data_IF_671706992388
#
_entry.id   IF_671706992388
#
_cell.length_a   1.000
_cell.length_b   1.000
_cell.length_c   1.000
_cell.angle_alpha   90.00
_cell.angle_beta   90.00
_cell.angle_gamma   90.00
#
_symmetry.space_group_name_H-M   'P 1'
#
loop_
_entity.id
_entity.type
_entity.pdbx_description
1 polymer ?
#
# COMPACT_ATOMS: atom_id res chain seq x y z
N UNK A 1 -11.87 -58.08 7.82
CA UNK A 1 -11.34 -56.80 7.33
C UNK A 1 -11.32 -56.50 8.74
N UNK A 2 -9.38 -55.84 9.40
CA UNK A 2 -9.74 -55.50 10.52
C UNK A 2 -10.19 -54.05 10.48
N UNK A 3 -11.38 -53.47 11.71
CA UNK A 3 -11.87 -52.57 11.46
C UNK A 3 -10.79 -51.31 12.02
N UNK A 4 -10.50 -50.07 10.52
CA UNK A 4 -9.53 -49.05 10.49
C UNK A 4 -10.14 -48.43 11.91
N UNK A 5 -9.26 -48.76 13.14
CA UNK A 5 -8.96 -47.79 14.19
C UNK A 5 -8.59 -46.32 14.04
N UNK A 6 -9.87 -45.29 13.72
CA UNK A 6 -9.45 -44.11 13.24
C UNK A 6 -8.85 -43.40 15.09
N UNK A 7 -7.66 -42.40 13.95
CA UNK A 7 -6.99 -41.39 15.15
C UNK A 7 -8.33 -41.07 16.13
N UNK A 8 -7.25 -40.40 17.12
CA UNK A 8 -8.25 -39.44 18.18
C UNK A 8 -8.45 -38.45 17.57
N UNK A 9 -9.34 -37.90 18.03
CA UNK A 9 -9.60 -36.64 17.63
C UNK A 9 -8.79 -35.56 17.74
N UNK A 10 -8.77 -34.44 17.03
CA UNK A 10 -7.77 -33.33 17.03
C UNK A 10 -8.02 -32.61 18.72
N UNK A 11 -6.93 -31.96 19.04
CA UNK A 11 -7.38 -31.41 20.43
C UNK A 11 -7.66 -30.25 20.14
N UNK A 12 -8.72 -29.67 20.47
CA UNK A 12 -9.70 -28.41 20.19
C UNK A 12 -9.84 -27.37 21.59
N UNK A 13 -10.04 -28.38 22.59
CA UNK A 13 -10.34 -27.67 23.84
C UNK A 13 -9.64 -26.44 24.30
N UNK A 14 -8.37 -26.52 24.48
CA UNK A 14 -7.38 -25.54 25.05
C UNK A 14 -7.59 -24.69 24.28
N UNK A 15 -7.50 -24.49 22.65
CA UNK A 15 -7.78 -23.43 21.93
C UNK A 15 -8.84 -23.04 21.88
N UNK A 16 -10.41 -23.88 22.15
CA UNK A 16 -11.49 -23.07 22.25
C UNK A 16 -11.62 -22.09 23.58
N UNK A 17 -10.69 -22.44 24.62
CA UNK A 17 -11.00 -22.03 25.81
C UNK A 17 -10.07 -20.73 26.01
N UNK A 18 -8.97 -20.47 25.30
CA UNK A 18 -8.18 -19.29 24.88
C UNK A 18 -8.76 -18.53 24.28
N UNK A 19 -9.49 -19.12 23.30
CA UNK A 19 -10.34 -18.42 22.23
C UNK A 19 -11.24 -17.03 23.33
N UNK A 20 -11.87 -17.99 24.02
CA UNK A 20 -13.42 -17.56 24.87
C UNK A 20 -12.68 -16.52 25.65
N UNK A 21 -11.99 -16.75 26.49
CA UNK A 21 -10.69 -16.28 27.49
C UNK A 21 -10.77 -14.95 26.95
N UNK A 22 -9.48 -14.92 25.79
CA UNK A 22 -9.37 -13.74 24.99
C UNK A 22 -10.14 -12.96 24.49
N UNK A 23 -11.59 -13.43 23.90
CA UNK A 23 -12.62 -12.31 23.70
C UNK A 23 -13.89 -11.71 24.93
N UNK A 24 -13.47 -12.27 25.98
CA UNK A 24 -14.20 -11.38 27.01
C UNK A 24 -12.96 -10.63 27.70
N UNK A 25 -11.80 -11.22 28.29
CA UNK A 25 -11.12 -10.05 28.30
C UNK A 25 -11.13 -8.39 27.43
N UNK A 26 -11.20 -8.66 26.50
CA UNK A 26 -10.89 -7.69 25.22
C UNK A 26 -12.70 -6.79 25.44
N UNK A 27 -13.36 -7.90 25.87
CA UNK A 27 -14.84 -7.07 25.74
C UNK A 27 -14.92 -6.29 26.51
N UNK A 28 -14.54 -6.89 27.93
CA UNK A 28 -14.13 -5.86 29.30
C UNK A 28 -13.16 -5.29 29.30
N UNK A 29 -12.13 -5.09 28.51
CA UNK A 29 -10.78 -4.22 28.67
C UNK A 29 -11.62 -2.90 27.93
N UNK A 30 -12.23 -3.72 26.73
CA UNK A 30 -13.01 -2.06 25.81
C UNK A 30 -13.80 -1.34 26.85
N UNK A 31 -14.69 -2.00 27.52
CA UNK A 31 -15.73 -1.67 28.15
C UNK A 31 -15.63 -0.84 29.32
N UNK A 32 -14.11 -1.11 30.06
CA UNK A 32 -13.80 -0.27 31.09
C UNK A 32 -12.94 0.93 30.94
N UNK A 33 -12.23 0.60 29.13
CA UNK A 33 -11.83 2.22 28.88
C UNK A 33 -12.67 2.85 28.18
N UNK A 34 -13.89 2.42 27.71
CA UNK A 34 -14.99 3.31 27.48
C UNK A 34 -15.30 4.12 29.09
N UNK A 35 -15.56 3.08 29.61
CA UNK A 35 -15.91 4.44 30.82
C UNK A 35 -15.11 5.14 31.70
N UNK A 36 -14.09 4.87 31.52
CA UNK A 36 -12.42 5.79 32.12
C UNK A 36 -12.87 6.89 31.20
N UNK A 37 -12.85 6.97 29.78
CA UNK A 37 -12.41 7.61 28.83
C UNK A 37 -13.58 8.85 28.94
N UNK A 38 -15.00 8.40 29.29
CA UNK A 38 -16.31 8.85 28.91
C UNK A 38 -16.50 9.70 30.11
N UNK A 39 -15.91 9.14 31.54
CA UNK A 39 -15.62 10.15 32.94
C UNK A 39 -14.62 11.27 33.03
N UNK A 40 -13.54 11.04 32.01
CA UNK A 40 -12.53 12.08 32.12
C UNK A 40 -13.44 13.21 30.71
N UNK A 41 -14.42 13.40 29.51
CA UNK A 41 -14.62 14.00 28.76
C UNK A 41 -15.72 15.36 29.50
N UNK A 42 -15.66 16.30 29.59
CA UNK A 42 -16.57 17.66 30.20
C UNK A 42 -18.51 17.15 29.28
N UNK A 43 -19.19 17.12 30.11
CA UNK A 43 -20.59 16.80 29.88
C UNK A 43 -20.81 17.98 29.01
N UNK A 44 -21.54 17.32 27.97
CA UNK A 44 -22.55 18.20 26.92
C UNK A 44 -21.34 19.03 25.55
N UNK A 45 -20.55 18.02 25.19
CA UNK A 45 -19.01 18.26 24.44
C UNK A 45 -19.59 17.72 22.88
N UNK A 46 -19.67 17.89 21.95
CA UNK A 46 -19.50 16.73 20.67
C UNK A 46 -18.63 16.10 20.45
N UNK A 47 -17.31 16.12 21.33
CA UNK A 47 -16.43 15.42 21.77
C UNK A 47 -17.00 13.88 22.29
N UNK A 48 -17.78 14.38 23.61
CA UNK A 48 -18.43 13.46 24.35
C UNK A 48 -19.49 12.45 23.85
N UNK A 49 -20.05 12.99 22.71
CA UNK A 49 -21.22 12.19 21.99
C UNK A 49 -20.78 11.60 20.89
N UNK A 50 -19.87 11.81 19.78
CA UNK A 50 -19.10 10.90 19.28
C UNK A 50 -18.39 10.14 19.89
N UNK A 51 -17.30 10.47 21.06
CA UNK A 51 -17.16 9.11 22.18
C UNK A 51 -18.17 8.27 22.41
N UNK A 52 -19.34 8.19 22.75
CA UNK A 52 -20.12 7.14 23.30
C UNK A 52 -20.37 6.38 22.16
N UNK A 53 -20.78 7.60 20.54
CA UNK A 53 -21.16 6.40 19.15
C UNK A 53 -20.05 5.30 19.18
N UNK A 54 -19.19 5.60 19.35
CA UNK A 54 -17.89 4.65 18.90
C UNK A 54 -17.58 3.85 19.62
N UNK A 55 -17.66 3.96 21.26
CA UNK A 55 -17.70 3.17 22.02
C UNK A 55 -18.49 1.87 21.79
N UNK A 56 -19.55 2.62 22.05
CA UNK A 56 -21.10 1.76 21.78
C UNK A 56 -21.13 0.47 20.48
N UNK A 57 -20.60 1.23 19.53
CA UNK A 57 -20.08 0.47 18.45
C UNK A 57 -18.98 -0.32 18.76
N UNK A 58 -17.80 0.15 19.39
CA UNK A 58 -16.27 -1.23 19.24
C UNK A 58 -17.27 -1.99 20.17
N UNK A 59 -17.70 -2.09 21.46
CA UNK A 59 -18.31 -3.21 22.44
C UNK A 59 -19.75 -3.83 21.80
N UNK A 60 -20.25 -3.13 20.67
CA UNK A 60 -21.23 -4.26 19.96
C UNK A 60 -20.72 -5.04 18.90
N UNK A 61 -19.36 -4.46 18.43
CA UNK A 61 -18.29 -5.72 17.70
C UNK A 61 -17.68 -6.52 18.12
N UNK A 62 -17.27 -6.18 19.78
CA UNK A 62 -16.29 -7.09 20.22
C UNK A 62 -17.56 -8.16 21.23
N UNK A 63 -19.01 -8.08 21.03
CA UNK A 63 -19.71 -9.93 20.84
C UNK A 63 -19.71 -10.19 19.85
N UNK A 64 -19.03 -9.88 18.60
CA UNK A 64 -19.33 -10.96 17.56
C UNK A 64 -17.97 -12.48 17.88
N UNK A 65 -16.97 -12.38 18.17
CA UNK A 65 -15.80 -12.45 18.39
C UNK A 65 -16.28 -13.85 19.83
N UNK A 66 -16.65 -12.97 20.56
CA UNK A 66 -17.32 -13.65 22.00
C UNK A 66 -18.01 -14.16 21.74
N UNK A 67 -19.11 -14.59 20.72
CA UNK A 67 -20.41 -15.42 20.46
C UNK A 67 -19.77 -16.71 19.57
N UNK A 68 -18.65 -16.38 18.61
CA UNK A 68 -17.88 -17.12 17.87
C UNK A 68 -17.42 -17.86 18.46
N UNK A 69 -16.37 -17.51 19.75
CA UNK A 69 -15.86 -18.43 20.68
C UNK A 69 -16.35 -19.55 21.38
N UNK A 70 -17.72 -18.86 22.45
CA UNK A 70 -18.21 -19.81 22.88
C UNK A 70 -19.18 -20.63 21.92
N UNK A 71 -19.17 -20.36 20.76
CA UNK A 71 -20.00 -21.68 20.01
C UNK A 71 -18.71 -22.71 19.50
N UNK A 72 -17.92 -22.09 19.84
CA UNK A 72 -16.66 -23.37 19.27
C UNK A 72 -16.01 -24.08 20.18
N UNK A 73 -16.51 -23.06 21.47
CA UNK A 73 -16.09 -24.21 23.20
C UNK A 73 -16.92 -24.93 23.56
N UNK A 74 -18.74 -24.54 23.03
CA UNK A 74 -19.92 -26.12 22.91
C UNK A 74 -19.05 -27.04 22.05
N UNK A 75 -18.82 -26.57 20.76
CA UNK A 75 -18.18 -27.86 19.44
C UNK A 75 -16.96 -28.54 20.64
N UNK A 76 -15.99 -28.20 21.06
CA UNK A 76 -15.28 -28.83 22.18
C UNK A 76 -15.95 -29.64 23.46
N UNK A 77 -17.02 -29.55 23.72
CA UNK A 77 -17.97 -29.93 24.85
C UNK A 77 -18.18 -31.01 24.27
N UNK A 78 -18.84 -31.27 23.20
CA UNK A 78 -19.93 -31.58 22.53
C UNK A 78 -18.89 -32.74 21.93
N UNK A 79 -17.79 -32.46 21.25
CA UNK A 79 -16.46 -33.43 21.24
C UNK A 79 -16.01 -34.32 22.14
N UNK A 80 -15.91 -33.60 23.58
CA UNK A 80 -15.34 -34.34 24.77
C UNK A 80 -16.18 -35.35 25.27
N UNK A 81 -17.40 -34.93 24.96
CA UNK A 81 -19.36 -35.69 25.47
C UNK A 81 -18.87 -37.01 24.47
N UNK A 82 -18.55 -37.06 22.51
CA UNK A 82 -19.10 -37.76 21.81
C UNK A 82 -17.57 -39.16 21.85
N UNK A 83 -16.40 -38.90 22.15
CA UNK A 83 -15.52 -39.30 22.52
C UNK A 83 -15.63 -40.25 23.73
N UNK A 84 -16.19 -39.89 24.73
CA UNK A 84 -17.02 -41.13 26.12
C UNK A 84 -18.14 -41.74 25.57
N UNK A 85 -18.49 -42.06 24.49
CA UNK A 85 -19.89 -42.60 23.64
C UNK A 85 -19.29 -43.32 22.70
N UNK A 86 -17.43 -43.48 22.20
CA UNK A 86 -17.33 -44.15 21.00
C UNK A 86 -17.63 -44.24 19.81
N UNK A 87 -18.42 -42.43 19.94
CA UNK A 87 -18.68 -42.05 18.63
C UNK A 87 -17.04 -41.15 17.46
N UNK A 88 -16.00 -41.94 17.28
CA UNK A 88 -15.10 -41.03 17.15
C UNK A 88 -14.83 -40.04 15.32
N UNK A 89 -15.88 -40.50 14.92
CA UNK A 89 -16.09 -39.83 13.49
C UNK A 89 -17.14 -38.40 13.42
N UNK A 90 -17.93 -38.40 14.27
CA UNK A 90 -18.45 -36.90 15.03
C UNK A 90 -17.88 -36.40 16.16
N UNK A 91 -17.13 -37.02 17.24
CA UNK A 91 -15.78 -36.27 17.80
C UNK A 91 -15.15 -35.41 16.84
N UNK A 92 -14.67 -36.25 15.89
CA UNK A 92 -13.53 -35.78 14.98
C UNK A 92 -14.51 -34.53 14.16
N UNK A 93 -15.31 -34.11 13.05
CA UNK A 93 -15.87 -32.95 13.24
C UNK A 93 -16.36 -32.30 13.83
N UNK A 94 -16.99 -32.31 15.34
CA UNK A 94 -16.83 -31.43 16.12
C UNK A 94 -15.74 -31.20 16.22
N UNK A 95 -14.49 -31.29 16.35
CA UNK A 95 -13.26 -30.73 17.34
C UNK A 95 -13.00 -29.68 15.88
N UNK A 96 -12.89 -30.44 14.59
CA UNK A 96 -12.14 -29.76 13.53
C UNK A 96 -13.01 -28.63 13.32
N UNK A 97 -14.71 -28.39 13.56
CA UNK A 97 -15.52 -26.97 13.94
C UNK A 97 -14.90 -26.06 14.71
N UNK A 98 -14.82 -27.13 15.75
CA UNK A 98 -14.57 -25.89 17.55
C UNK A 98 -13.09 -25.45 17.11
N UNK A 99 -12.11 -25.88 16.24
CA UNK A 99 -10.61 -25.51 15.87
C UNK A 99 -10.67 -24.12 14.67
N UNK A 100 -11.81 -23.96 14.33
CA UNK A 100 -12.12 -23.44 12.58
C UNK A 100 -12.53 -22.02 13.43
N UNK A 101 -13.86 -22.27 14.25
CA UNK A 101 -14.80 -21.47 15.13
C UNK A 101 -13.48 -20.21 15.30
N UNK A 102 -12.67 -21.05 16.78
CA UNK A 102 -11.70 -20.69 17.35
C UNK A 102 -10.61 -19.75 16.90
N UNK A 103 -10.48 -20.11 15.51
CA UNK A 103 -9.34 -19.48 15.28
C UNK A 103 -9.91 -17.75 14.35
N UNK A 104 -11.60 -18.60 13.65
CA UNK A 104 -12.17 -17.44 13.31
C UNK A 104 -12.58 -16.19 14.56
N UNK A 105 -12.52 -16.48 15.67
CA UNK A 105 -12.87 -15.81 16.63
C UNK A 105 -11.95 -14.94 16.89
N UNK A 106 -10.86 -15.79 17.13
CA UNK A 106 -9.16 -15.49 17.69
C UNK A 106 -8.70 -13.82 16.43
N UNK A 107 -9.08 -14.20 15.14
CA UNK A 107 -9.08 -13.65 14.01
C UNK A 107 -9.53 -12.27 14.16
N UNK A 108 -10.71 -12.23 14.15
CA UNK A 108 -11.93 -11.08 14.49
C UNK A 108 -11.86 -10.29 15.90
N UNK A 109 -11.06 -11.30 16.85
CA UNK A 109 -10.83 -10.74 18.00
C UNK A 109 -9.67 -9.44 18.05
N UNK A 110 -8.56 -9.94 16.90
CA UNK A 110 -7.18 -8.89 16.54
C UNK A 110 -8.07 -7.73 16.12
N UNK A 111 -8.29 -7.80 15.32
CA UNK A 111 -9.57 -6.95 13.98
C UNK A 111 -10.26 -6.11 14.93
N UNK A 112 -10.92 -6.53 16.05
CA UNK A 112 -11.81 -5.55 16.70
C UNK A 112 -11.08 -5.18 17.91
N UNK A 113 -9.87 -5.19 18.30
CA UNK A 113 -9.03 -4.59 19.09
C UNK A 113 -8.23 -3.56 18.79
N UNK A 114 -7.94 -3.42 17.36
CA UNK A 114 -7.18 -2.46 16.20
C UNK A 114 -8.28 -1.56 16.67
N UNK A 115 -9.42 -2.22 15.71
CA UNK A 115 -10.30 -1.08 15.63
C UNK A 115 -10.43 -0.21 16.48
N UNK A 116 -10.88 -0.82 17.91
CA UNK A 116 -11.15 -0.20 19.13
C UNK A 116 -10.06 0.47 19.85
N UNK A 117 -8.97 -0.19 19.91
CA UNK A 117 -7.53 1.00 20.30
C UNK A 117 -7.57 2.28 19.24
N UNK A 118 -7.51 1.92 18.17
CA UNK A 118 -7.84 3.47 17.11
C UNK A 118 -8.92 4.22 17.51
N UNK A 119 -9.86 3.67 17.87
CA UNK A 119 -11.05 4.49 17.80
C UNK A 119 -10.56 5.30 19.43
N UNK A 120 -10.16 4.25 20.34
CA UNK A 120 -9.72 4.83 21.86
C UNK A 120 -8.73 6.01 21.65
N UNK A 121 -7.93 5.77 20.79
CA UNK A 121 -7.04 6.82 20.20
C UNK A 121 -7.38 8.50 19.93
N UNK A 122 -8.49 7.83 18.81
CA UNK A 122 -8.78 9.33 18.62
C UNK A 122 -10.17 10.10 19.74
N UNK A 123 -10.61 9.30 20.35
CA UNK A 123 -11.18 9.42 21.31
C UNK A 123 -10.64 10.15 22.99
N UNK A 124 -9.83 9.52 23.10
CA UNK A 124 -8.83 9.74 24.19
C UNK A 124 -8.21 11.02 24.27
N UNK A 125 -7.44 11.80 25.27
CA UNK A 125 -7.29 13.10 25.64
C UNK A 125 -7.55 13.50 25.30
N UNK A 126 -9.01 14.21 25.30
CA UNK A 126 -9.79 15.30 25.46
C UNK A 126 -10.05 15.40 23.64
N UNK A 127 -10.37 14.29 22.89
CA UNK A 127 -10.62 14.44 21.47
C UNK A 127 -9.20 14.87 20.84
N UNK A 128 -8.35 15.82 21.39
CA UNK A 128 -7.41 16.14 20.77
C UNK A 128 -6.73 15.99 19.31
N UNK A 129 -6.93 14.74 19.50
CA UNK A 129 -6.46 13.94 18.01
C UNK A 129 -7.46 14.20 16.88
N UNK A 130 -8.82 14.12 17.03
CA UNK A 130 -9.80 14.21 16.01
C UNK A 130 -9.69 16.09 15.91
N UNK A 131 -9.49 16.89 17.24
CA UNK A 131 -9.89 17.89 17.06
C UNK A 131 -8.60 18.94 15.85
N UNK A 132 -7.19 18.11 16.12
CA UNK A 132 -5.68 18.33 15.51
C UNK A 132 -6.29 18.02 14.12
N UNK A 133 -6.72 16.92 13.54
CA UNK A 133 -6.62 16.38 12.57
C UNK A 133 -8.22 16.07 12.10
N UNK A 134 -9.22 16.02 12.59
CA UNK A 134 -10.64 15.82 12.21
C UNK A 134 -11.26 17.28 12.38
N UNK A 135 -11.11 17.99 12.19
CA UNK A 135 -11.85 19.30 12.55
C UNK A 135 -12.99 19.39 11.28
N UNK A 136 -14.29 19.37 11.16
CA UNK A 136 -14.88 19.03 10.23
C UNK A 136 -15.48 20.41 9.75
N UNK A 137 -15.51 21.73 10.43
CA UNK A 137 -15.24 23.36 9.74
C UNK A 137 -14.14 23.63 9.24
N UNK A 138 -12.78 23.01 9.34
CA UNK A 138 -11.59 23.29 8.44
C UNK A 138 -11.55 22.33 7.04
N UNK A 139 -12.16 21.02 7.28
CA UNK A 139 -12.62 20.11 6.36
C UNK A 139 -13.54 20.32 5.39
N UNK A 140 -14.55 20.87 5.69
CA UNK A 140 -15.41 21.16 4.85
C UNK A 140 -15.06 23.17 3.80
N UNK A 141 -14.67 23.55 4.65
CA UNK A 141 -14.27 24.63 4.45
C UNK A 141 -13.00 24.81 3.48
N UNK A 142 -11.87 23.76 3.45
CA UNK A 142 -10.78 24.02 2.87
C UNK A 142 -11.28 22.61 1.54
N UNK A 143 -11.25 21.80 1.45
CA UNK A 143 -12.02 20.61 0.62
C UNK A 143 -11.67 21.11 -1.15
N UNK A 144 -12.51 21.85 -1.05
CA UNK A 144 -12.61 22.07 -2.61
C UNK A 144 -11.16 22.90 -3.14
N UNK A 145 -10.50 23.96 -2.30
CA UNK A 145 -9.06 24.38 -2.54
C UNK A 145 -8.14 23.39 -2.54
N UNK A 146 -7.99 22.68 -1.61
CA UNK A 146 -6.65 21.06 -1.70
C UNK A 146 -7.32 20.19 -2.64
N UNK A 147 -8.68 19.90 -3.18
CA UNK A 147 -8.85 19.26 -4.00
C UNK A 147 -8.54 19.80 -5.51
N UNK A 148 -8.56 20.97 -5.84
CA UNK A 148 -7.83 21.62 -6.80
C UNK A 148 -6.87 21.55 -7.26
N UNK A 149 -5.59 22.23 -5.76
CA UNK A 149 -4.21 22.26 -5.87
C UNK A 149 -3.80 20.77 -6.47
N UNK A 150 -4.24 19.28 -5.63
CA UNK A 150 -4.13 17.95 -5.90
C UNK A 150 -4.23 18.03 -7.66
N UNK A 151 -5.01 18.75 -8.42
CA UNK A 151 -4.48 18.78 -9.95
C UNK A 151 -3.20 18.49 -10.67
N UNK A 152 -2.42 19.43 -9.68
CA UNK A 152 -1.11 19.59 -10.31
C UNK A 152 -0.08 18.38 -9.45
N UNK A 153 -0.78 17.90 -8.50
CA UNK A 153 -0.03 16.40 -8.76
C UNK A 153 -0.01 15.41 -9.13
N UNK A 154 -1.45 15.39 -9.63
CA UNK A 154 -1.70 14.58 -11.05
C UNK A 154 -0.68 14.68 -12.00
N UNK A 155 -0.75 15.80 -11.95
CA UNK A 155 -0.10 16.96 -13.70
C UNK A 155 1.11 16.19 -13.90
N UNK A 156 1.78 16.72 -12.76
CA UNK A 156 3.06 15.90 -12.45
C UNK A 156 3.11 14.53 -12.55
N UNK A 157 2.63 14.00 -12.12
CA UNK A 157 2.68 12.63 -12.33
C UNK A 157 2.29 11.84 -13.62
N UNK A 158 1.26 12.21 -14.61
CA UNK A 158 0.73 11.72 -16.02
C UNK A 158 2.21 12.68 -16.83
N UNK A 159 2.93 13.98 -16.70
CA UNK A 159 3.76 14.04 -17.87
C UNK A 159 5.23 13.22 -17.44
N UNK A 160 5.30 13.44 -15.90
CA UNK A 160 6.99 12.35 -15.40
C UNK A 160 6.81 11.34 -15.84
N UNK A 161 5.41 10.34 -15.89
CA UNK A 161 5.54 9.10 -16.16
C UNK A 161 5.43 8.57 -17.17
N UNK A 162 5.13 9.38 -18.37
CA UNK A 162 5.56 9.31 -19.80
C UNK A 162 6.91 9.34 -20.37
N UNK A 163 7.67 10.53 -19.54
CA UNK A 163 9.23 10.84 -19.87
C UNK A 163 9.98 9.21 -19.43
N UNK A 164 9.67 9.11 -18.15
CA UNK A 164 10.24 8.03 -17.11
C UNK A 164 10.21 6.49 -18.49
N UNK A 165 9.21 6.78 -18.91
CA UNK A 165 8.74 5.09 -19.72
C UNK A 165 9.56 5.44 -20.83
N UNK A 166 9.42 6.58 -21.82
CA UNK A 166 10.16 6.63 -22.63
C UNK A 166 11.84 6.90 -22.46
N UNK A 167 12.22 7.42 -21.31
CA UNK A 167 13.69 7.79 -21.12
C UNK A 167 14.15 6.11 -20.43
N UNK A 168 13.57 5.32 -19.35
CA UNK A 168 13.55 4.51 -18.78
C UNK A 168 14.26 3.53 -19.74
N UNK A 169 13.29 3.09 -21.00
CA UNK A 169 13.32 2.12 -22.26
C UNK A 169 14.96 2.55 -22.93
N UNK A 170 14.97 3.90 -23.07
CA UNK A 170 15.97 4.07 -23.78
C UNK A 170 17.67 4.22 -22.82
N UNK A 171 17.81 4.22 -21.87
CA UNK A 171 18.54 3.91 -20.74
C UNK A 171 18.67 2.14 -20.51
N UNK A 172 17.60 1.33 -20.52
CA UNK A 172 17.41 0.20 -20.66
C UNK A 172 18.48 -0.68 -22.03
N UNK A 173 17.98 -0.15 -23.47
CA UNK A 173 18.71 -0.36 -24.12
C UNK A 173 20.04 -0.37 -24.28
N UNK A 174 20.39 1.18 -23.44
CA UNK A 174 21.32 1.57 -23.88
C UNK A 174 22.64 1.06 -23.36
N UNK A 175 22.08 0.36 -21.88
CA UNK A 175 22.86 -0.45 -20.98
C UNK A 175 23.24 -1.53 -21.80
N UNK A 176 22.32 -2.56 -22.51
CA UNK A 176 22.39 -3.51 -23.26
C UNK A 176 23.07 -3.59 -24.35
N UNK A 177 23.40 -2.60 -24.96
CA UNK A 177 24.39 -2.46 -26.19
C UNK A 177 25.49 -3.18 -26.46
N UNK A 178 25.74 -4.19 -27.30
CA UNK A 178 26.82 -4.97 -27.91
C UNK A 178 28.08 -4.76 -28.13
N UNK A 179 29.30 -5.16 -27.81
CA UNK A 179 30.33 -5.12 -28.35
C UNK A 179 31.24 -4.19 -27.42
N UNK A 180 32.57 -3.63 -28.23
CA UNK A 180 33.23 -2.83 -27.75
C UNK A 180 33.11 -1.38 -28.05
N UNK A 181 32.50 -1.27 -29.60
CA UNK A 181 31.46 0.10 -29.34
C UNK A 181 30.41 0.66 -28.88
N UNK A 182 30.03 -0.46 -28.20
CA UNK A 182 28.67 0.45 -27.38
C UNK A 182 29.06 -0.06 -25.64
N UNK A 183 30.34 0.12 -25.40
CA UNK A 183 31.30 -0.21 -23.86
C UNK A 183 31.06 1.51 -23.40
N UNK A 184 30.92 2.37 -24.13
CA UNK A 184 31.06 4.32 -23.48
C UNK A 184 29.64 4.37 -22.82
N UNK A 185 28.57 4.37 -23.88
CA UNK A 185 27.12 4.64 -23.73
C UNK A 185 26.88 3.70 -22.59
N UNK A 186 27.15 2.19 -23.10
CA UNK A 186 26.83 0.91 -21.67
C UNK A 186 27.12 1.72 -20.59
N UNK A 187 28.35 1.94 -20.22
CA UNK A 187 29.16 2.66 -18.91
C UNK A 187 28.52 3.74 -18.83
N UNK A 188 28.33 5.02 -19.09
CA UNK A 188 27.00 5.71 -19.21
C UNK A 188 25.88 5.83 -18.22
N UNK A 189 24.92 5.06 -18.83
CA UNK A 189 23.90 4.41 -18.44
C UNK A 189 24.02 3.31 -17.31
N UNK A 190 25.41 2.78 -17.13
CA UNK A 190 25.22 1.71 -15.84
C UNK A 190 25.55 2.57 -14.49
N UNK A 191 26.48 3.62 -14.71
CA UNK A 191 26.63 5.29 -13.96
C UNK A 191 25.56 5.49 -13.85
N UNK A 192 24.69 6.44 -14.88
CA UNK A 192 23.00 7.01 -14.34
C UNK A 192 22.72 6.35 -13.49
N UNK A 193 22.34 5.03 -14.15
CA UNK A 193 21.45 4.17 -13.12
C UNK A 193 21.72 4.09 -11.90
N UNK A 194 23.22 3.68 -11.64
CA UNK A 194 23.67 3.29 -10.44
C UNK A 194 23.44 4.94 -9.40
N UNK A 195 23.59 5.65 -9.96
CA UNK A 195 23.27 7.27 -9.12
C UNK A 195 22.59 7.73 -8.86
N UNK A 196 21.26 7.74 -9.76
CA UNK A 196 20.02 8.33 -9.79
C UNK A 196 19.25 7.30 -8.49
N UNK A 197 19.74 5.75 -8.48
CA UNK A 197 18.81 4.80 -7.64
C UNK A 197 19.19 4.67 -5.96
N UNK A 198 20.72 5.14 -5.92
CA UNK A 198 21.69 5.31 -4.66
C UNK A 198 21.50 6.69 -4.30
N UNK A 199 20.93 7.98 -4.86
CA UNK A 199 20.22 9.30 -4.14
C UNK A 199 19.05 9.30 -3.97
N UNK A 200 18.55 9.53 -2.68
CA UNK A 200 17.14 9.72 -2.36
C UNK A 200 16.25 11.00 -3.36
N UNK A 201 15.04 11.02 -3.88
CA UNK A 201 14.54 11.49 -5.12
C UNK A 201 14.32 12.79 -4.36
N UNK A 202 14.01 13.04 -2.92
CA UNK A 202 13.56 14.16 -2.57
C UNK A 202 15.47 15.09 -2.36
N UNK A 203 16.24 14.82 -2.27
CA UNK A 203 17.90 15.04 -2.74
C UNK A 203 17.69 15.69 -4.15
N UNK A 204 17.36 15.04 -4.87
CA UNK A 204 17.14 15.11 -6.58
C UNK A 204 16.44 16.06 -6.97
N UNK A 205 15.00 16.08 -6.36
CA UNK A 205 14.32 17.08 -6.69
C UNK A 205 14.94 18.35 -6.00
N UNK A 206 15.31 18.54 -4.41
CA UNK A 206 16.02 19.67 -4.09
C UNK A 206 17.19 20.52 -5.22
N UNK A 207 18.13 19.80 -5.51
CA UNK A 207 19.49 19.32 -6.46
C UNK A 207 18.89 20.45 -7.39
N UNK A 208 18.06 19.58 -8.32
CA UNK A 208 17.29 19.95 -9.51
C UNK A 208 16.66 21.66 -9.67
N UNK A 209 15.63 22.02 -8.46
CA UNK A 209 14.74 22.69 -8.38
C UNK A 209 15.83 24.15 -7.64
N UNK A 210 16.73 24.36 -7.28
CA UNK A 210 17.37 25.18 -6.36
C UNK A 210 18.45 25.29 -7.19
N UNK A 211 19.31 24.00 -6.92
CA UNK A 211 20.69 24.28 -7.88
C UNK A 211 20.59 24.50 -9.58
N UNK A 212 20.09 24.28 -10.29
CA UNK A 212 19.40 24.31 -11.88
C UNK A 212 19.58 26.32 -12.00
N UNK A 213 18.52 26.61 -11.28
CA UNK A 213 18.14 28.21 -11.25
C UNK A 213 19.85 28.78 -10.56
N UNK A 214 20.19 28.60 -9.50
CA UNK A 214 21.21 29.21 -9.03
C UNK A 214 22.39 29.02 -10.05
N UNK A 215 22.64 27.84 -10.54
CA UNK A 215 23.63 27.87 -12.14
C UNK A 215 23.82 28.60 -12.94
N UNK A 216 22.52 29.42 -13.07
CA UNK A 216 22.30 30.63 -14.34
C UNK A 216 22.17 29.66 -15.44
N UNK A 217 22.24 28.22 -15.63
CA UNK A 217 21.99 27.87 -16.69
C UNK A 217 20.75 28.81 -17.39
N UNK A 218 21.14 29.19 -18.85
CA UNK A 218 20.23 30.08 -19.49
C UNK A 218 18.93 29.52 -20.21
N UNK A 219 18.71 28.08 -20.46
CA UNK A 219 17.86 27.35 -20.96
C UNK A 219 16.80 26.46 -19.74
N UNK A 220 17.57 26.74 -18.58
CA UNK A 220 16.77 26.01 -17.29
C UNK A 220 16.46 27.16 -16.51
N UNK A 221 17.23 27.88 -15.78
CA UNK A 221 17.02 29.02 -14.78
C UNK A 221 15.30 29.59 -14.47
N UNK A 222 15.14 29.65 -15.73
CA UNK A 222 13.31 30.05 -15.59
C UNK A 222 12.41 29.37 -16.01
N UNK A 223 12.79 27.74 -15.65
CA UNK A 223 11.55 27.03 -15.54
C UNK A 223 10.78 27.26 -14.96
N UNK A 224 9.74 26.74 -14.44
CA UNK A 224 8.66 26.55 -13.12
C UNK A 224 8.91 25.68 -12.18
N UNK A 225 8.49 26.16 -10.65
CA UNK A 225 8.75 24.95 -9.91
C UNK A 225 8.21 23.53 -10.18
N UNK A 226 6.92 22.98 -11.30
CA UNK A 226 6.45 22.53 -11.54
C UNK A 226 7.54 21.46 -12.43
N UNK A 227 8.03 22.01 -13.26
CA UNK A 227 8.95 21.37 -14.57
C UNK A 227 10.15 21.02 -13.49
N UNK A 228 10.93 21.55 -12.90
CA UNK A 228 12.04 21.02 -11.81
C UNK A 228 11.66 19.84 -11.13
N UNK A 229 10.50 19.46 -10.93
CA UNK A 229 9.74 18.75 -9.63
C UNK A 229 9.64 17.52 -11.20
N UNK A 230 9.04 17.49 -12.28
CA UNK A 230 8.62 16.75 -13.68
C UNK A 230 9.92 16.30 -14.23
N UNK A 231 11.33 17.10 -14.00
CA UNK A 231 12.72 16.75 -14.26
C UNK A 231 13.56 15.64 -13.60
N UNK A 232 13.21 16.24 -12.08
CA UNK A 232 13.79 15.68 -10.92
C UNK A 232 13.26 14.10 -10.91
N UNK A 233 12.13 14.08 -10.91
CA UNK A 233 11.26 12.68 -10.98
C UNK A 233 11.19 11.90 -11.94
N UNK A 234 11.47 12.81 -13.22
CA UNK A 234 11.82 11.92 -14.11
C UNK A 234 13.01 10.71 -14.16
N UNK A 235 14.03 11.81 -13.70
CA UNK A 235 15.62 11.52 -13.97
C UNK A 235 15.66 10.29 -12.76
N UNK A 236 14.51 10.18 -11.58
CA UNK A 236 15.24 9.80 -10.33
C UNK A 236 14.23 8.32 -11.40
N UNK A 237 12.98 8.21 -11.69
CA UNK A 237 12.74 7.21 -11.62
C UNK A 237 12.87 6.16 -13.18
N UNK A 238 13.08 7.12 -14.23
CA UNK A 238 13.84 6.45 -15.17
C UNK A 238 15.00 5.66 -15.03
N UNK A 239 15.56 5.75 -13.70
CA UNK A 239 16.47 4.38 -13.70
C UNK A 239 16.08 3.30 -12.91
N UNK A 240 14.93 3.63 -12.09
CA UNK A 240 14.23 2.20 -11.42
C UNK A 240 13.43 1.38 -12.49
N UNK A 241 12.41 2.56 -13.59
CA UNK A 241 12.15 2.07 -14.62
C UNK A 241 13.17 1.10 -16.08
N UNK A 242 14.33 1.93 -16.15
CA UNK A 242 15.04 1.32 -17.18
C UNK A 242 15.84 -0.78 -16.15
N UNK A 243 15.70 -0.52 -14.66
CA UNK A 243 15.74 -1.88 -13.88
C UNK A 243 14.94 -2.40 -14.47
N UNK A 244 13.72 -2.56 -14.03
CA UNK A 244 12.25 -3.03 -14.65
C UNK A 244 12.72 -3.30 -16.05
N UNK A 245 12.62 -2.77 -16.88
CA UNK A 245 12.71 -2.96 -18.20
C UNK A 245 14.15 -4.07 -18.43
N UNK A 246 15.12 -3.64 -18.36
CA UNK A 246 16.47 -4.82 -18.01
C UNK A 246 15.87 -6.53 -17.76
N UNK A 247 15.33 -6.36 -16.46
CA UNK A 247 15.05 -7.22 -15.69
C UNK A 247 13.65 -8.21 -16.69
N UNK A 248 12.80 -7.34 -17.17
CA UNK A 248 11.84 -7.85 -18.63
C UNK A 248 12.84 -8.44 -19.25
N UNK A 249 13.87 -7.58 -20.20
CA UNK A 249 14.46 -8.37 -21.08
C UNK A 249 15.40 -9.61 -21.17
N UNK A 250 15.62 -9.74 -19.92
CA UNK A 250 16.73 -10.99 -19.70
C UNK A 250 15.38 -11.84 -19.10
N UNK A 251 14.12 -12.30 -18.64
CA UNK A 251 12.97 -12.81 -18.59
C UNK A 251 13.15 -13.41 -19.78
N UNK A 252 13.30 -13.13 -21.25
CA UNK A 252 13.18 -13.59 -22.55
C UNK A 252 13.96 -15.00 -22.44
N UNK A 253 13.62 -15.75 -22.86
CA UNK A 253 14.18 -17.25 -23.11
C UNK A 253 15.64 -16.94 -23.98
N UNK A 254 16.80 -17.28 -24.31
CA UNK A 254 17.79 -17.00 -24.92
C UNK A 254 17.62 -17.80 -26.32
N UNK A 255 16.68 -18.90 -26.56
CA UNK A 255 16.76 -19.23 -27.63
C UNK A 255 15.84 -18.47 -28.75
N UNK A 256 15.28 -17.04 -27.80
CA UNK A 256 14.71 -16.33 -28.88
C UNK A 256 15.34 -15.41 -29.42
N UNK A 257 16.81 -15.11 -28.85
CA UNK A 257 18.01 -14.23 -29.23
C UNK A 257 18.80 -15.00 -30.29
N UNK A 258 18.80 -16.00 -29.97
CA UNK A 258 19.63 -17.17 -31.12
C UNK A 258 18.98 -17.28 -32.07
N UNK A 259 17.96 -17.72 -32.22
CA UNK A 259 16.64 -18.24 -33.14
C UNK A 259 16.99 -16.03 -34.29
N UNK A 260 16.38 -15.50 -33.46
CA UNK A 260 16.21 -14.03 -34.28
C UNK A 260 17.80 -13.99 -34.97
N UNK A 261 19.05 -14.25 -34.22
CA UNK A 261 20.56 -13.80 -35.14
C UNK A 261 20.54 -14.77 -35.99
N UNK A 262 20.71 -16.28 -36.07
CA UNK A 262 20.42 -17.39 -36.69
C UNK A 262 19.46 -16.85 -38.40
N UNK A 263 18.41 -16.10 -38.08
CA UNK A 263 17.90 -15.38 -38.82
C UNK A 263 18.07 -14.14 -39.39
N UNK A 264 19.51 -13.64 -39.22
CA UNK A 264 20.33 -12.66 -40.08
C UNK A 264 20.02 -11.46 -39.00
N UNK A 265 19.23 -11.18 -38.12
CA UNK A 265 18.46 -9.72 -37.49
C UNK A 265 19.93 -9.17 -36.83
N UNK A 266 19.75 -8.23 -36.99
CA UNK A 266 20.69 -7.13 -36.09
C UNK A 266 20.35 -7.15 -34.51
N UNK A 267 21.12 -6.55 -33.70
CA UNK A 267 20.64 -6.30 -32.43
C UNK A 267 19.42 -5.54 -32.08
N UNK A 268 19.13 -4.62 -32.85
CA UNK A 268 17.82 -3.64 -33.08
C UNK A 268 17.23 -4.41 -33.61
N UNK A 269 16.99 -5.12 -34.71
CA UNK A 269 16.03 -5.52 -35.12
C UNK A 269 15.62 -7.01 -34.25
N UNK A 270 16.17 -7.43 -33.72
CA UNK A 270 15.92 -8.44 -32.69
C UNK A 270 15.40 -7.48 -31.35
N UNK A 271 15.97 -7.03 -31.37
CA UNK A 271 15.11 -5.72 -30.05
C UNK A 271 13.95 -5.17 -30.17
N UNK A 272 13.93 -4.86 -30.99
CA UNK A 272 12.43 -4.07 -31.85
C UNK A 272 11.11 -5.10 -32.29
N UNK A 273 11.90 -6.09 -32.77
CA UNK A 273 10.69 -6.96 -33.57
C UNK A 273 10.13 -8.07 -32.86
N UNK A 274 11.19 -9.02 -31.76
CA UNK A 274 11.06 -10.15 -31.10
C UNK A 274 11.23 -9.85 -29.81
N UNK A 275 11.80 -9.08 -29.14
CA UNK A 275 12.39 -9.12 -27.79
C UNK A 275 11.79 -7.84 -26.93
N UNK A 276 11.66 -6.54 -27.25
CA UNK A 276 11.06 -5.51 -26.62
C UNK A 276 9.31 -6.28 -26.11
N UNK A 277 8.62 -6.62 -27.48
CA UNK A 277 7.48 -6.67 -27.75
C UNK A 277 6.77 -7.96 -26.21
N UNK A 278 7.76 -8.71 -26.14
CA UNK A 278 7.69 -9.50 -25.25
C UNK A 278 7.86 -8.88 -23.76
N UNK A 279 9.05 -8.62 -23.53
CA UNK A 279 9.35 -8.20 -22.55
C UNK A 279 8.50 -6.93 -22.09
N UNK A 280 8.19 -6.15 -22.76
CA UNK A 280 7.11 -5.17 -22.03
C UNK A 280 6.31 -5.52 -21.30
N UNK A 281 5.46 -6.85 -22.11
CA UNK A 281 4.31 -7.50 -21.72
C UNK A 281 4.72 -8.15 -20.65
N UNK A 282 5.87 -8.77 -19.94
CA UNK A 282 6.43 -9.40 -18.74
C UNK A 282 6.26 -7.90 -17.64
N UNK A 283 6.84 -6.83 -18.08
CA UNK A 283 7.10 -5.59 -17.12
C UNK A 283 6.21 -4.73 -17.24
N UNK A 284 4.49 -4.65 -17.72
CA UNK A 284 3.89 -4.09 -17.12
C UNK A 284 2.98 -4.12 -15.65
N UNK A 285 3.35 -5.25 -15.16
CA UNK A 285 2.61 -4.97 -13.56
C UNK A 285 4.04 -4.18 -13.02
N UNK A 286 5.27 -4.84 -13.01
CA UNK A 286 6.10 -3.64 -12.19
C UNK A 286 5.95 -2.24 -12.45
N UNK A 287 5.67 -2.05 -14.08
CA UNK A 287 5.68 -0.24 -14.26
C UNK A 287 4.84 -0.30 -13.32
N UNK A 288 3.67 -0.71 -13.26
CA UNK A 288 2.24 0.33 -12.53
C UNK A 288 2.74 0.33 -11.46
N UNK A 289 3.06 -0.63 -10.51
CA UNK A 289 3.69 -0.26 -9.00
C UNK A 289 4.59 0.48 -9.06
N UNK A 290 5.26 0.72 -9.50
CA UNK A 290 6.38 2.62 -9.76
C UNK A 290 5.58 3.55 -10.34
N UNK A 291 4.44 3.51 -11.17
CA UNK A 291 3.71 4.50 -10.94
C UNK A 291 2.92 4.80 -9.94
N UNK A 292 2.58 4.33 -9.39
CA UNK A 292 1.64 4.28 -7.98
C UNK A 292 2.98 4.78 -7.22
N UNK A 293 3.81 4.18 -6.88
CA UNK A 293 4.98 5.39 -6.29
C UNK A 293 5.06 6.33 -7.01
N UNK A 294 5.31 6.97 -7.95
CA UNK A 294 5.70 8.12 -8.32
C UNK A 294 4.08 9.43 -8.11
N UNK A 295 3.49 8.55 -8.40
CA UNK A 295 2.21 9.38 -8.03
C UNK A 295 2.04 10.15 -6.50
N UNK A 296 2.45 9.23 -5.57
CA UNK A 296 2.62 9.63 -4.26
C UNK A 296 4.22 10.53 -4.15
N UNK A 297 5.19 9.99 -4.76
CA UNK A 297 6.14 11.03 -4.91
C UNK A 297 5.99 12.45 -5.49
N UNK A 298 4.99 12.60 -6.05
CA UNK A 298 4.63 13.90 -6.19
C UNK A 298 4.75 15.01 -5.00
N UNK A 299 4.11 14.52 -3.89
CA UNK A 299 3.83 15.43 -2.84
C UNK A 299 5.58 15.44 -2.55
N UNK A 300 6.66 15.11 -3.00
CA UNK A 300 7.72 15.41 -2.30
C UNK A 300 8.31 16.98 -2.98
N UNK A 301 7.75 17.11 -3.95
CA UNK A 301 8.06 18.57 -5.12
C UNK A 301 7.36 19.64 -4.22
N UNK A 302 6.75 19.86 -2.60
CA UNK A 302 6.85 20.54 -2.05
C UNK A 302 7.68 21.36 -1.11
N UNK A 303 8.75 20.70 -1.24
CA UNK A 303 9.93 21.59 -0.90
C UNK A 303 10.72 22.18 -1.97
N UNK A 304 10.61 22.33 -3.13
CA UNK A 304 10.56 23.46 -3.87
C UNK A 304 9.75 24.82 -4.34
N UNK A 305 8.58 24.24 -3.33
CA UNK A 305 7.58 25.89 -3.45
C UNK A 305 6.98 25.52 -4.57
N UNK A 306 6.60 24.55 -5.24
CA UNK A 306 5.04 23.86 -6.01
C UNK A 306 4.15 23.97 -4.86
N UNK A 307 3.04 24.78 -5.72
CA UNK A 307 1.77 24.67 -5.16
C UNK A 307 0.77 23.44 -4.99
N UNK A 308 1.27 22.80 -4.63
CA UNK A 308 0.25 21.26 -4.94
C UNK A 308 -0.61 21.38 -3.79
N UNK A 309 -1.10 19.94 -3.50
CA UNK A 309 -2.24 20.03 -2.74
C UNK A 309 -1.59 20.25 -0.97
N UNK A 310 -0.26 19.30 -0.72
CA UNK A 310 0.66 19.17 0.37
C UNK A 310 1.04 20.41 0.98
N UNK A 311 1.75 21.45 -0.07
CA UNK A 311 2.05 22.78 -0.02
C UNK A 311 0.71 23.35 0.78
N UNK A 312 -0.64 24.07 -0.51
CA UNK A 312 -1.89 24.27 -0.41
C UNK A 312 -2.57 24.09 1.40
N UNK A 313 -2.27 23.11 1.78
CA UNK A 313 -2.83 21.89 3.02
C UNK A 313 -1.47 22.69 4.30
N UNK A 314 -0.58 22.65 3.89
CA UNK A 314 0.67 23.53 5.44
C UNK A 314 0.41 25.05 5.33
N UNK A 315 -0.22 25.67 3.72
CA UNK A 315 -0.96 27.09 4.24
C UNK A 315 -1.93 27.44 5.38
N UNK A 316 -3.10 26.53 4.93
CA UNK A 316 -3.94 26.12 5.31
C UNK A 316 -3.87 26.05 7.14
N UNK A 317 -2.98 25.14 7.18
CA UNK A 317 -2.17 24.21 8.36
C UNK A 317 -1.90 25.94 9.46
N UNK A 318 -1.28 26.63 8.70
CA UNK A 318 -0.33 27.73 9.04
C UNK A 318 -0.76 28.66 9.73
N UNK A 319 -2.33 28.87 9.32
CA UNK A 319 -3.14 30.18 9.68
C UNK A 319 -4.45 30.18 10.13
N UNK A 320 -4.83 28.48 9.89
CA UNK A 320 -5.80 27.88 11.13
C UNK A 320 -4.97 27.21 12.35
N UNK A 321 -4.12 27.17 12.62
CA UNK A 321 -2.78 26.22 13.48
C UNK A 321 -3.98 25.17 13.87
N UNK A 322 -4.22 24.13 12.17
CA UNK A 322 -4.98 23.09 12.38
C UNK A 322 -4.28 22.24 11.17
N UNK A 323 -4.21 20.37 11.47
CA UNK A 323 -3.47 19.96 10.60
C UNK A 323 -4.59 19.27 9.84
N UNK A 324 -6.07 19.43 10.20
CA UNK A 324 -7.20 19.07 9.23
C UNK A 324 -7.11 19.25 7.79
N UNK A 325 -6.74 19.91 7.22
CA UNK A 325 -6.32 20.33 5.71
C UNK A 325 -5.12 19.27 5.04
N UNK A 326 -4.22 18.82 6.09
CA UNK A 326 -3.49 17.77 5.66
C UNK A 326 -4.05 15.93 5.52
N UNK A 327 -5.23 15.99 6.30
CA UNK A 327 -6.00 14.79 6.02
C UNK A 327 -6.72 14.76 5.35
N UNK A 328 -7.12 15.87 4.38
CA UNK A 328 -7.83 16.00 2.94
C UNK A 328 -6.79 15.46 2.25
N UNK A 329 -5.36 15.86 2.29
CA UNK A 329 -4.14 15.66 1.28
C UNK A 329 -4.16 13.91 1.43
N UNK A 330 -3.73 13.20 2.43
CA UNK A 330 -3.67 11.75 2.63
C UNK A 330 -5.04 11.44 1.92
N UNK A 331 -6.54 12.16 2.68
CA UNK A 331 -7.33 11.09 2.28
C UNK A 331 -7.67 11.29 0.16
N UNK A 332 -7.13 11.95 -0.26
CA UNK A 332 -7.03 12.49 -2.16
C UNK A 332 -5.90 11.13 -2.97
N UNK A 333 -5.05 11.22 -1.65
CA UNK A 333 -3.62 9.82 -2.44
C UNK A 333 -4.29 8.73 -2.13
N UNK A 334 -5.16 8.39 -1.27
CA UNK A 334 -5.79 6.71 -0.80
C UNK A 334 -6.70 6.91 -1.52
N UNK A 335 -7.94 7.59 -2.41
CA UNK A 335 -8.78 7.82 -3.03
C UNK A 335 -8.12 7.33 -4.34
N UNK A 336 -7.06 7.94 -5.00
CA UNK A 336 -6.23 7.79 -5.94
C UNK A 336 -5.89 6.31 -6.06
N UNK A 337 -4.99 6.40 -5.24
CA UNK A 337 -4.32 4.87 -4.86
C UNK A 337 -4.41 4.00 -4.86
N UNK A 338 -5.74 3.66 -4.07
CA UNK A 338 -6.82 2.17 -3.75
C UNK A 338 -6.89 1.41 -4.80
N UNK A 339 -8.18 2.52 -6.10
CA UNK A 339 -8.24 1.87 -7.32
C UNK A 339 -7.05 1.70 -8.01
N UNK A 340 -5.74 2.57 -8.03
CA UNK A 340 -5.13 2.21 -8.80
C UNK A 340 -4.32 0.78 -8.59
N UNK A 341 -4.16 0.79 -6.84
CA UNK A 341 -3.33 -0.74 -6.98
C UNK A 341 -4.30 -1.82 -7.11
N UNK A 342 -6.00 -1.69 -7.17
CA UNK A 342 -6.58 -2.86 -7.18
C UNK A 342 -6.98 -3.16 -8.62
N UNK A 343 -6.35 -2.43 -9.43
CA UNK A 343 -6.39 -2.21 -10.91
C UNK A 343 -5.35 -3.07 -11.32
N UNK A 344 -4.38 -2.85 -10.82
CA UNK A 344 -3.01 -3.60 -10.65
C UNK A 344 -3.24 -5.42 -10.17
N UNK A 345 -3.71 -5.40 -9.35
CA UNK A 345 -4.12 -6.70 -8.20
C UNK A 345 -4.88 -7.40 -9.37
N UNK A 346 -6.13 -6.80 -9.98
CA UNK A 346 -7.13 -7.82 -11.00
C UNK A 346 -6.31 -7.75 -12.35
N UNK A 347 -5.02 -6.94 -12.77
CA UNK A 347 -4.68 -7.53 -13.93
C UNK A 347 -3.39 -8.72 -13.95
N UNK A 348 -2.84 -8.33 -12.42
CA UNK A 348 -1.85 -9.73 -11.90
C UNK A 348 -2.37 -10.93 -11.83
N UNK A 349 -3.61 -10.95 -11.36
CA UNK A 349 -4.17 -12.36 -11.46
C UNK A 349 -4.86 -12.60 -12.64
N UNK A 350 -5.65 -12.14 -13.29
CA UNK A 350 -5.59 -12.12 -15.00
C UNK A 350 -4.86 -13.14 -15.61
N UNK A 351 -3.46 -12.36 -15.82
CA UNK A 351 -2.18 -13.29 -16.09
C UNK A 351 -1.71 -14.28 -15.61
N UNK A 352 -1.89 -14.37 -14.40
CA UNK A 352 -1.92 -15.71 -13.89
C UNK A 352 -3.01 -17.23 -14.29
N UNK A 353 -3.82 -16.23 -14.06
CA UNK A 353 -4.33 -17.30 -14.85
C UNK A 353 -4.32 -17.80 -16.27
N UNK A 354 -3.94 -16.95 -17.21
CA UNK A 354 -4.27 -17.03 -18.21
C UNK A 354 -2.62 -18.06 -18.45
N UNK A 355 -1.51 -17.93 -17.87
CA UNK A 355 -0.16 -18.64 -17.99
C UNK A 355 -0.42 -20.16 -17.67
N UNK A 356 -1.45 -20.48 -16.93
CA UNK A 356 -1.64 -21.96 -16.53
C UNK A 356 -1.34 -22.16 -14.85
N UNK A 357 -1.37 -21.14 -14.28
CA UNK A 357 -0.85 -21.22 -13.11
C UNK A 357 -1.73 -22.13 -11.92
N UNK A 358 -1.62 -23.57 -11.68
CA UNK A 358 -2.49 -24.13 -10.45
C UNK A 358 -2.87 -23.17 -9.59
#
# INVERSE_FOLDING_TARGET
MPGLRLSPPPRSRGLATIAVALSVAVLVGVGVLAATGLTAAEPGTTARTVGWIFVTAGLALTAIPVFIAIKGFRESLRSAKLVREDAVLRARSNASKSRELSLTALGLLVAVAVLTGFILLLVSNDASVQQTFLRWDILASTSWMVTKAFGLNIFIAIVAEIIVLIFGLALAIARMLPGRAGAPIRWLAILYIDVMRAVPAIIVIYLIGFGLPLAGIPILKDLSPTWFAIIALALTYSAYVAETYRAGIESIHASQFSASRSLGFSFAQTMRLVVLPQAVRNVIPPLLTMFIGLQKDTALVNVIGAMDAFNQAKYVSATQYNLSAVTIVAILFVIVTIPQTRLVDWWLERGKKMRGGS
#
